data_IF_088324057825
#
_entry.id   IF_088324057825
#
_cell.length_a   1.000
_cell.length_b   1.000
_cell.length_c   1.000
_cell.angle_alpha   90.00
_cell.angle_beta   90.00
_cell.angle_gamma   90.00
#
_symmetry.space_group_name_H-M   'P 1'
#
loop_
_entity.id
_entity.type
_entity.pdbx_description
1 polymer ?
#
# COMPACT_ATOMS: atom_id res chain seq x y z
N UNK A 1 16.50 14.17 -1.99
CA UNK A 1 15.88 12.88 -3.13
C UNK A 1 15.96 11.52 -2.26
N UNK A 2 14.93 11.22 -1.69
CA UNK A 2 14.82 10.18 -0.52
C UNK A 2 14.60 9.07 -1.93
N UNK A 3 15.38 7.81 -2.25
CA UNK A 3 15.65 7.22 -2.99
C UNK A 3 14.46 5.76 -2.20
N UNK A 4 13.33 5.46 -2.85
CA UNK A 4 12.75 4.33 -2.50
C UNK A 4 13.07 3.35 -3.29
N UNK A 5 13.11 2.33 -2.70
CA UNK A 5 12.76 0.73 -3.08
C UNK A 5 11.55 0.25 -2.88
N UNK A 6 11.39 -0.30 -3.96
CA UNK A 6 10.10 -1.17 -4.23
C UNK A 6 10.45 -2.48 -3.37
N UNK A 7 9.71 -3.36 -2.85
CA UNK A 7 9.48 -4.39 -1.96
C UNK A 7 8.69 -5.21 -2.18
N UNK A 8 8.32 -6.55 -2.43
CA UNK A 8 7.45 -6.98 -2.50
C UNK A 8 7.55 -8.02 -1.20
N UNK A 9 6.58 -7.81 -0.23
CA UNK A 9 6.22 -8.52 0.61
C UNK A 9 4.82 -9.16 0.46
N UNK A 10 4.86 -10.36 1.34
CA UNK A 10 3.36 -11.01 1.43
C UNK A 10 2.81 -10.31 3.35
N UNK A 11 2.23 -9.98 3.04
CA UNK A 11 1.05 -9.13 4.18
C UNK A 11 -0.12 -9.46 4.13
N UNK A 12 -0.81 -9.76 5.30
CA UNK A 12 -2.69 -10.39 5.89
C UNK A 12 -2.84 -8.81 5.82
N UNK A 13 -4.20 -8.97 5.36
CA UNK A 13 -4.99 -7.56 5.53
C UNK A 13 -6.03 -8.32 5.38
N UNK A 14 -7.69 -7.93 5.86
CA UNK A 14 -8.62 -8.10 6.46
C UNK A 14 -9.43 -8.12 4.58
N UNK A 15 -10.62 -9.03 4.51
CA UNK A 15 -11.41 -8.65 3.41
C UNK A 15 -12.00 -7.59 3.11
N UNK A 16 -12.10 -6.70 3.75
CA UNK A 16 -12.86 -5.42 3.80
C UNK A 16 -11.93 -4.79 2.76
N UNK A 17 -10.59 -4.52 3.62
CA UNK A 17 -9.13 -3.98 3.16
C UNK A 17 -9.25 -4.19 1.64
N UNK A 18 -9.19 -4.86 1.69
CA UNK A 18 -8.89 -5.81 -0.07
C UNK A 18 -10.25 -5.92 -1.04
N UNK A 19 -11.36 -5.64 -0.50
CA UNK A 19 -12.74 -4.75 -1.34
C UNK A 19 -12.90 -3.73 -2.02
N UNK A 20 -12.08 -2.92 -0.57
CA UNK A 20 -12.33 -1.41 -0.82
C UNK A 20 -10.81 -1.06 -2.09
N UNK A 21 -9.54 -1.21 -1.89
CA UNK A 21 -8.79 -1.63 -2.69
C UNK A 21 -9.12 -1.38 -4.24
N UNK A 22 -9.85 -2.97 -4.55
CA UNK A 22 -10.50 -3.28 -5.82
C UNK A 22 -11.32 -2.41 -6.16
N UNK A 23 -12.49 -2.26 -5.32
CA UNK A 23 -13.21 -0.97 -5.54
C UNK A 23 -13.03 0.05 -6.30
N UNK A 24 -12.12 1.22 -5.27
CA UNK A 24 -11.23 2.20 -5.77
C UNK A 24 -10.79 2.31 -6.89
N UNK A 25 -9.62 1.21 -7.07
CA UNK A 25 -8.86 1.21 -8.20
C UNK A 25 -9.76 0.70 -9.62
N UNK A 26 -10.54 -0.02 -9.69
CA UNK A 26 -11.73 -0.15 -10.62
C UNK A 26 -12.40 1.65 -11.00
N UNK A 27 -13.09 2.36 -10.15
CA UNK A 27 -13.44 4.03 -9.90
C UNK A 27 -12.53 4.25 -11.13
N UNK A 28 -11.31 4.42 -10.20
CA UNK A 28 -10.08 5.13 -10.93
C UNK A 28 -9.95 4.48 -12.33
N UNK A 29 -9.80 3.83 -12.48
CA UNK A 29 -9.35 3.14 -13.91
C UNK A 29 -10.20 3.89 -14.62
N UNK A 30 -11.58 3.33 -14.30
CA UNK A 30 -12.98 3.95 -15.45
C UNK A 30 -12.57 5.38 -15.56
N UNK A 31 -12.52 6.30 -14.59
CA UNK A 31 -12.28 7.56 -14.82
C UNK A 31 -10.99 7.74 -16.22
N UNK A 32 -10.61 6.87 -16.28
CA UNK A 32 -9.03 6.80 -17.11
C UNK A 32 -8.92 6.16 -18.02
N UNK A 33 -9.98 6.00 -18.54
CA UNK A 33 -10.48 4.59 -19.32
C UNK A 33 -9.39 3.62 -20.02
N UNK A 34 -8.53 3.14 -18.45
CA UNK A 34 -7.76 2.11 -18.64
C UNK A 34 -8.00 0.61 -17.55
N UNK A 35 -7.32 -0.32 -17.55
CA UNK A 35 -7.66 -1.78 -17.42
C UNK A 35 -7.35 -1.23 -15.60
N UNK A 36 -7.86 -1.59 -14.53
CA UNK A 36 -7.88 -1.57 -13.38
C UNK A 36 -6.60 -2.77 -12.86
N UNK A 37 -5.50 -1.96 -12.10
CA UNK A 37 -4.84 -2.72 -11.51
C UNK A 37 -4.96 -2.53 -9.78
N UNK A 38 -5.75 -3.75 -9.38
CA UNK A 38 -5.57 -3.67 -7.77
C UNK A 38 -4.67 -3.51 -6.64
N UNK A 39 -3.57 -4.31 -7.42
CA UNK A 39 -2.33 -4.80 -7.04
C UNK A 39 -1.51 -3.48 -6.57
N UNK A 40 -1.14 -3.32 -7.74
CA UNK A 40 -0.57 -2.14 -8.08
C UNK A 40 -1.10 -0.82 -7.18
N UNK A 41 -2.35 -0.58 -7.43
CA UNK A 41 -2.84 0.38 -6.52
C UNK A 41 -3.00 -0.12 -4.67
N UNK A 42 -2.92 -0.80 -4.32
CA UNK A 42 -2.69 -1.73 -3.06
C UNK A 42 -1.35 -1.60 -2.70
N UNK A 43 -0.07 -1.77 -3.65
CA UNK A 43 1.03 -1.26 -3.47
C UNK A 43 1.33 0.16 -2.99
N UNK A 44 0.84 0.99 -4.08
CA UNK A 44 0.62 2.33 -3.94
C UNK A 44 0.45 3.05 -2.11
N UNK A 45 -1.08 2.47 -1.91
CA UNK A 45 -1.78 3.06 -0.65
C UNK A 45 -0.78 2.32 0.35
N UNK A 46 -0.09 1.04 0.57
CA UNK A 46 0.60 0.73 1.26
C UNK A 46 1.95 1.53 1.34
N UNK A 47 2.42 1.47 0.25
CA UNK A 47 4.07 2.72 0.41
C UNK A 47 3.41 4.02 1.15
N UNK A 48 2.16 4.73 0.52
CA UNK A 48 1.84 5.41 1.28
C UNK A 48 1.18 6.08 2.55
N UNK A 49 0.78 4.81 3.27
CA UNK A 49 0.46 4.73 4.44
C UNK A 49 1.82 4.60 5.36
N UNK A 50 2.75 3.86 4.81
CA UNK A 50 3.79 4.04 5.73
C UNK A 50 4.34 5.00 5.68
N UNK A 51 5.17 5.98 4.87
CA UNK A 51 4.80 7.63 4.55
C UNK A 51 4.51 8.12 5.74
N UNK A 52 3.24 8.13 5.67
CA UNK A 52 2.27 8.75 6.15
C UNK A 52 2.57 8.52 7.90
N UNK A 53 2.78 7.43 8.31
CA UNK A 53 2.98 6.88 9.83
C UNK A 53 4.34 6.78 10.34
N UNK A 54 5.37 7.73 9.43
CA UNK A 54 6.70 7.53 9.87
C UNK A 54 7.33 5.76 10.37
N UNK A 55 7.04 5.03 8.91
CA UNK A 55 7.50 3.25 9.35
C UNK A 55 8.94 3.28 9.61
N UNK A 56 9.60 4.74 8.78
CA UNK A 56 11.05 4.52 9.18
C UNK A 56 11.08 4.21 11.06
N UNK A 57 10.60 5.53 11.71
CA UNK A 57 10.56 5.36 13.34
C UNK A 57 10.38 4.35 13.46
N UNK A 58 9.06 3.76 13.06
CA UNK A 58 8.94 2.28 13.99
C UNK A 58 9.90 1.18 13.58
N UNK A 59 10.49 1.03 12.38
CA UNK A 59 11.16 0.06 12.30
C UNK A 59 12.77 0.13 12.76
N UNK A 60 12.89 1.26 13.73
CA UNK A 60 14.11 1.51 13.98
C UNK A 60 14.05 0.96 15.57
N UNK A 61 12.72 1.53 15.95
CA UNK A 61 12.70 0.96 17.63
C UNK A 61 12.54 -0.25 17.58
N UNK A 62 13.91 -1.18 18.65
CA UNK A 62 13.86 -2.62 18.44
C UNK A 62 12.80 -3.02 19.64
N UNK A 63 12.12 -2.34 20.27
CA UNK A 63 10.95 -2.88 20.82
C UNK A 63 9.51 -3.67 20.25
N UNK A 64 9.97 -2.73 18.81
CA UNK A 64 8.66 -2.97 18.10
C UNK A 64 8.99 -4.58 17.38
N UNK A 65 10.21 -5.12 17.93
CA UNK A 65 10.67 -6.72 17.40
C UNK A 65 10.32 -7.88 18.54
N UNK A 66 10.05 -7.21 19.17
CA UNK A 66 9.64 -8.58 20.42
C UNK A 66 8.33 -9.47 20.73
#
# INVERSE_FOLDING_TARGET
MSQSVTVHATIDVSPETLASVVKNAKRLAGEKGKKADPAETLNQMISLFLEKNDFESFVDDPANYS
#
